data_IF_808018067644
#
_entry.id   IF_808018067644
#
_cell.length_a   1.000
_cell.length_b   1.000
_cell.length_c   1.000
_cell.angle_alpha   90.00
_cell.angle_beta   90.00
_cell.angle_gamma   90.00
#
_symmetry.space_group_name_H-M   'P 1'
#
loop_
_entity.id
_entity.type
_entity.pdbx_description
1 polymer ?
#
# COMPACT_ATOMS: atom_id res chain seq x y z
N UNK A 1 -1.47 -6.71 14.00
CA UNK A 1 -2.56 -8.37 13.35
C UNK A 1 -1.16 -7.77 12.32
N UNK A 2 -0.32 -8.49 11.10
CA UNK A 2 0.38 -8.51 10.21
C UNK A 2 -0.21 -9.39 8.87
N UNK A 3 0.33 -8.98 7.77
CA UNK A 3 0.15 -8.88 6.84
C UNK A 3 1.24 -10.01 5.90
N UNK A 4 1.26 -11.22 5.82
CA UNK A 4 2.11 -12.18 4.56
C UNK A 4 1.92 -11.80 3.50
N UNK A 5 2.32 -12.77 2.46
CA UNK A 5 2.38 -12.72 1.22
C UNK A 5 0.89 -13.09 0.98
N UNK A 6 0.32 -14.14 1.84
CA UNK A 6 -0.98 -14.60 1.75
C UNK A 6 -1.88 -13.77 1.96
N UNK A 7 -1.72 -13.04 2.71
CA UNK A 7 -2.89 -12.45 3.55
C UNK A 7 -2.87 -11.14 2.39
N UNK A 8 -1.70 -10.49 2.15
CA UNK A 8 -1.74 -9.50 1.73
C UNK A 8 -2.82 -9.68 0.03
N UNK A 9 -2.63 -10.67 -0.54
CA UNK A 9 -2.96 -11.32 -2.10
C UNK A 9 -4.54 -11.20 -1.72
N UNK A 10 -5.01 -11.64 -0.26
CA UNK A 10 -6.50 -11.67 -0.06
C UNK A 10 -6.84 -10.19 -0.01
N UNK A 11 -5.94 -9.49 0.85
CA UNK A 11 -6.24 -7.86 0.66
C UNK A 11 -6.53 -7.14 -0.78
N UNK A 12 -5.35 -7.74 -1.09
CA UNK A 12 -5.35 -6.79 -3.13
C UNK A 12 -6.83 -7.15 -3.75
N UNK A 13 -7.28 -8.59 -3.34
CA UNK A 13 -8.16 -9.42 -4.06
C UNK A 13 -9.82 -8.57 -3.46
N UNK A 14 -9.87 -8.20 -2.50
CA UNK A 14 -11.00 -7.62 -1.70
C UNK A 14 -11.18 -6.18 -2.07
N UNK A 15 -10.14 -5.59 -2.23
CA UNK A 15 -9.86 -4.08 -2.66
C UNK A 15 -10.28 -4.11 -4.06
N UNK A 16 -9.89 -5.00 -5.02
CA UNK A 16 -10.09 -4.93 -6.08
C UNK A 16 -11.36 -5.44 -6.78
N UNK A 17 -12.19 -6.23 -6.24
CA UNK A 17 -13.45 -6.22 -5.78
C UNK A 17 -14.37 -4.78 -5.46
N UNK A 18 -14.01 -4.19 -4.40
CA UNK A 18 -14.41 -3.47 -4.31
C UNK A 18 -14.48 -2.18 -5.28
N UNK A 19 -13.24 -2.08 -6.06
CA UNK A 19 -13.33 -1.16 -6.97
C UNK A 19 -14.14 -1.29 -7.97
N UNK A 20 -14.79 -2.64 -7.75
CA UNK A 20 -15.75 -3.01 -9.22
C UNK A 20 -17.04 -2.19 -9.04
N UNK A 21 -17.30 -2.49 -7.40
CA UNK A 21 -19.15 -2.23 -7.34
C UNK A 21 -19.08 -0.75 -6.71
N UNK A 22 -17.96 -0.20 -6.18
CA UNK A 22 -17.91 1.29 -6.38
C UNK A 22 -17.64 2.33 -7.53
N UNK A 23 -17.44 1.79 -8.70
CA UNK A 23 -17.23 2.77 -10.14
C UNK A 23 -18.88 2.51 -10.97
N UNK A 24 -20.22 1.46 -9.91
CA UNK A 24 -20.93 1.91 -10.27
C UNK A 24 -21.74 3.14 -9.14
N UNK A 25 -21.35 3.50 -8.18
CA UNK A 25 -22.06 4.65 -7.41
C UNK A 25 -21.50 5.84 -8.05
N UNK A 26 -20.97 5.66 -9.30
CA UNK A 26 -20.57 6.85 -10.37
C UNK A 26 -20.11 8.56 -8.96
N UNK A 27 -19.35 8.17 -8.34
CA UNK A 27 -18.69 8.93 -7.33
C UNK A 27 -17.68 8.95 -7.75
N UNK A 28 -16.50 10.01 -7.97
CA UNK A 28 -15.38 10.33 -8.96
C UNK A 28 -14.40 10.05 -7.44
N UNK A 29 -14.80 11.36 -6.36
CA UNK A 29 -14.16 11.40 -4.87
C UNK A 29 -13.92 9.70 -4.06
N UNK A 30 -14.98 9.11 -4.69
CA UNK A 30 -15.08 7.42 -4.25
C UNK A 30 -13.89 6.72 -4.69
N UNK A 31 -13.61 6.43 -6.12
CA UNK A 31 -13.19 6.06 -6.80
C UNK A 31 -11.92 5.89 -6.40
N UNK A 32 -11.56 7.56 -6.74
CA UNK A 32 -9.54 7.66 -6.41
C UNK A 32 -9.76 6.97 -5.20
N UNK A 33 -10.53 7.42 -3.79
CA UNK A 33 -9.82 6.80 -2.54
C UNK A 33 -10.06 5.54 -2.97
N UNK A 34 -10.86 4.88 -3.75
CA UNK A 34 -10.31 3.08 -3.88
C UNK A 34 -9.20 2.69 -4.72
N UNK A 35 -8.86 3.75 -5.18
CA UNK A 35 -7.59 3.61 -6.36
C UNK A 35 -6.68 4.20 -5.42
N UNK A 36 -6.25 4.64 -4.76
CA UNK A 36 -5.52 5.17 -3.92
C UNK A 36 -5.13 3.85 -2.66
N UNK A 37 -6.02 3.28 -2.30
CA UNK A 37 -6.24 2.04 -1.14
C UNK A 37 -6.08 0.60 -2.11
N UNK A 38 -6.02 0.57 -3.23
CA UNK A 38 -5.44 0.20 -3.81
C UNK A 38 -3.88 -0.32 -4.26
N UNK A 39 -3.39 1.19 -4.28
CA UNK A 39 -1.98 1.25 -3.91
C UNK A 39 -1.71 1.16 -3.23
N UNK A 40 -1.73 1.63 -2.03
CA UNK A 40 -1.56 1.50 -0.60
C UNK A 40 -1.83 0.08 -0.16
N UNK A 41 -2.38 -1.08 -0.79
CA UNK A 41 -2.16 -2.80 -0.43
C UNK A 41 -1.28 -3.29 -1.09
N UNK A 42 -0.98 -2.89 -2.37
CA UNK A 42 0.50 -2.99 -3.21
C UNK A 42 1.51 -3.21 -2.32
N UNK A 43 1.72 -2.21 -1.52
CA UNK A 43 3.11 -2.00 -0.41
C UNK A 43 2.72 -3.32 0.33
N UNK A 44 1.82 -4.03 0.61
CA UNK A 44 1.80 -5.02 1.40
C UNK A 44 2.48 -6.26 0.35
N UNK A 45 2.51 -6.51 -0.42
CA UNK A 45 2.95 -7.84 -1.38
C UNK A 45 4.32 -7.56 -1.99
N UNK A 46 4.57 -5.88 -2.73
CA UNK A 46 5.70 -5.66 -3.59
C UNK A 46 6.98 -6.25 -2.67
N UNK A 47 8.36 -6.52 -3.25
CA UNK A 47 9.38 -6.98 -3.22
C UNK A 47 9.97 -5.92 -2.30
N UNK A 48 10.46 -5.80 -1.12
CA UNK A 48 11.57 -4.71 -0.07
C UNK A 48 12.23 -4.11 -0.96
N UNK A 49 12.90 -4.35 -2.60
CA UNK A 49 13.59 -3.63 -3.06
C UNK A 49 12.93 -2.91 -3.89
N UNK A 50 11.81 -3.17 -4.39
CA UNK A 50 10.75 -2.67 -5.11
C UNK A 50 9.82 -1.23 -4.42
N UNK A 51 10.47 -1.29 -2.86
CA UNK A 51 9.27 -0.55 -1.98
C UNK A 51 9.56 0.76 -2.26
N UNK A 52 10.50 1.24 -2.62
CA UNK A 52 10.90 2.88 -2.46
C UNK A 52 10.81 3.23 -3.96
N UNK A 53 10.64 2.57 -4.73
CA UNK A 53 9.88 2.47 -6.30
C UNK A 53 8.08 2.83 -6.19
N UNK A 54 7.64 2.27 -5.20
CA UNK A 54 6.33 2.16 -5.13
C UNK A 54 6.07 3.48 -4.28
N UNK A 55 6.51 3.61 -3.58
CA UNK A 55 6.14 4.83 -2.34
C UNK A 55 6.60 6.33 -3.27
N UNK A 56 7.69 6.40 -3.68
CA UNK A 56 7.72 7.70 -4.50
C UNK A 56 7.12 7.78 -5.84
N UNK A 57 6.40 6.69 -6.46
CA UNK A 57 5.34 6.71 -7.58
C UNK A 57 4.04 7.77 -7.54
N UNK A 58 3.71 8.12 -8.43
CA UNK A 58 3.45 9.42 -9.17
C UNK A 58 1.58 8.87 -7.92
N UNK A 59 1.22 7.68 -7.72
CA UNK A 59 -0.62 7.86 -6.57
C UNK A 59 0.01 7.59 -5.04
N UNK A 60 1.32 7.58 -4.99
CA UNK A 60 1.96 7.65 -3.34
C UNK A 60 2.39 8.93 -2.97
N UNK A 61 2.64 9.54 -4.09
CA UNK A 61 4.23 10.75 -3.46
C UNK A 61 3.31 11.87 -3.21
N UNK A 62 2.09 11.83 -3.22
CA UNK A 62 0.97 13.14 -3.04
C UNK A 62 0.48 12.95 -1.58
N UNK A 63 0.38 11.89 -0.90
CA UNK A 63 0.09 11.39 0.33
C UNK A 63 1.08 12.05 1.34
N UNK A 64 0.67 11.86 2.91
CA UNK A 64 1.08 12.22 3.73
C UNK A 64 2.02 10.90 4.05
N UNK A 65 3.39 10.85 4.23
CA UNK A 65 4.52 9.63 4.46
C UNK A 65 4.15 8.92 5.87
N UNK A 66 3.31 9.22 6.76
CA UNK A 66 3.25 8.66 8.23
C UNK A 66 1.55 7.71 7.12
N UNK A 67 0.89 7.35 6.39
CA UNK A 67 0.14 7.33 5.82
C UNK A 67 0.49 5.63 5.02
N UNK A 68 1.69 6.01 4.18
CA UNK A 68 2.80 5.42 3.51
C UNK A 68 3.17 3.78 4.67
N UNK A 69 3.67 4.69 5.68
CA UNK A 69 4.25 4.15 7.08
C UNK A 69 3.15 2.92 7.33
N UNK A 70 2.29 3.59 7.67
CA UNK A 70 1.44 2.63 8.08
C UNK A 70 1.03 1.21 7.70
N UNK A 71 0.81 1.47 6.65
CA UNK A 71 0.80 -0.05 5.55
C UNK A 71 2.05 -0.49 5.28
N UNK A 72 3.02 -0.03 5.53
CA UNK A 72 4.60 -0.60 5.36
C UNK A 72 4.42 -1.02 6.92
N UNK A 73 4.47 -0.47 7.89
CA UNK A 73 3.97 -1.77 9.16
C UNK A 73 3.52 -2.58 9.60
N UNK A 74 2.08 -2.78 8.46
CA UNK A 74 1.49 -4.13 8.38
C UNK A 74 2.10 -5.38 7.74
N UNK A 75 3.24 -5.07 6.99
CA UNK A 75 4.28 -6.07 6.39
C UNK A 75 4.41 -7.12 7.39
N UNK A 76 4.58 -8.67 7.43
CA UNK A 76 4.89 -9.42 8.34
C UNK A 76 6.59 -9.49 8.11
N UNK A 77 7.65 -9.08 7.27
CA UNK A 77 8.99 -8.63 6.82
C UNK A 77 9.12 -7.71 7.51
N UNK A 78 8.36 -6.31 8.14
CA UNK A 78 8.91 -5.42 8.79
C UNK A 78 10.08 -5.03 9.70
N UNK A 79 10.20 -6.08 10.41
CA UNK A 79 11.38 -5.51 11.53
C UNK A 79 12.81 -6.22 10.59
N UNK A 80 12.69 -6.79 9.30
CA UNK A 80 13.81 -7.19 8.66
C UNK A 80 14.17 -5.48 7.41
N UNK A 81 12.84 -5.05 6.96
CA UNK A 81 12.79 -3.61 6.24
C UNK A 81 13.62 -2.69 6.95
N UNK A 82 12.97 -2.62 8.12
CA UNK A 82 13.59 -1.83 9.14
C UNK A 82 15.03 -1.27 8.99
N UNK A 83 16.06 -2.51 9.18
CA UNK A 83 17.22 -2.49 9.62
C UNK A 83 18.19 -2.78 8.21
N UNK A 84 17.12 -2.45 7.15
CA UNK A 84 17.48 -1.98 5.56
C UNK A 84 17.86 -0.30 5.40
N UNK A 85 18.78 -0.02 5.09
CA UNK A 85 19.21 1.65 4.61
C UNK A 85 18.16 2.07 3.51
N UNK A 86 17.33 1.18 2.96
CA UNK A 86 16.37 1.87 1.44
C UNK A 86 15.46 2.64 1.61
N UNK A 87 14.89 2.21 3.05
CA UNK A 87 13.87 3.55 3.47
C UNK A 87 13.73 3.86 4.37
N UNK A 88 14.62 5.08 4.77
CA UNK A 88 14.85 5.77 6.07
C UNK A 88 14.22 7.00 5.87
N UNK A 89 14.32 7.83 4.94
CA UNK A 89 13.10 8.77 4.53
C UNK A 89 11.67 9.02 4.37
N UNK A 90 11.53 7.23 4.86
CA UNK A 90 9.93 7.06 4.67
C UNK A 90 9.31 6.73 5.75
N UNK A 91 10.34 5.70 6.69
CA UNK A 91 10.06 5.14 7.79
C UNK A 91 10.20 6.19 9.51
N UNK A 92 11.56 6.90 8.89
CA UNK A 92 11.90 7.66 10.29
C UNK A 92 10.57 8.54 10.91
#
# INVERSE_FOLDING_TARGET
MSFNTAGAMCAICDVNEYRKCIRELDSPLVTQLFDILHALCNLLLVKPENLLEVCTGETLNYLDKSVVRQFIQLRSDFRDIKNTNNLKGIIE
#
